data_IF_524412041772
#
_entry.id   IF_524412041772
#
_cell.length_a   1.000
_cell.length_b   1.000
_cell.length_c   1.000
_cell.angle_alpha   90.00
_cell.angle_beta   90.00
_cell.angle_gamma   90.00
#
_symmetry.space_group_name_H-M   'P 1'
#
loop_
_entity.id
_entity.type
_entity.pdbx_description
1 polymer ?
#
# COMPACT_ATOMS: atom_id res chain seq x y z
N UNK A 1 22.48 15.03 -31.15
CA UNK A 1 21.28 14.09 -31.13
C UNK A 1 20.87 14.60 -29.67
N UNK A 2 19.81 14.46 -29.28
CA UNK A 2 19.28 14.81 -28.42
C UNK A 2 18.99 12.93 -27.46
N UNK A 3 19.55 13.10 -26.32
CA UNK A 3 19.83 11.89 -25.70
C UNK A 3 18.40 11.62 -24.99
N UNK A 4 17.69 10.51 -25.07
CA UNK A 4 16.88 10.11 -24.06
C UNK A 4 17.33 9.09 -22.87
N UNK A 5 17.15 8.86 -22.01
CA UNK A 5 17.31 8.27 -20.57
C UNK A 5 16.45 8.04 -19.77
N UNK A 6 16.42 6.84 -18.92
CA UNK A 6 15.18 6.41 -18.53
C UNK A 6 15.97 5.84 -17.33
N UNK A 7 15.17 6.99 -16.33
CA UNK A 7 15.06 6.46 -14.77
C UNK A 7 14.49 5.30 -14.43
N UNK A 8 15.12 4.64 -13.32
CA UNK A 8 14.29 3.89 -12.72
C UNK A 8 12.96 4.65 -11.67
N UNK A 9 12.39 3.07 -11.94
CA UNK A 9 10.36 3.42 -11.04
C UNK A 9 10.76 3.87 -9.15
N UNK A 10 10.04 4.68 -8.86
CA UNK A 10 10.05 4.79 -6.85
C UNK A 10 10.23 3.82 -6.60
N UNK A 11 9.79 2.53 -6.64
CA UNK A 11 10.18 1.06 -6.35
C UNK A 11 9.90 0.69 -5.01
N UNK A 12 10.47 -0.29 -4.34
CA UNK A 12 10.51 -0.33 -2.62
C UNK A 12 11.44 0.33 -2.37
N UNK A 13 11.10 2.02 -2.18
CA UNK A 13 12.04 2.68 -1.14
C UNK A 13 11.45 2.82 0.09
N UNK A 14 12.62 2.41 1.33
CA UNK A 14 12.21 2.40 2.06
C UNK A 14 11.36 4.03 3.08
N UNK A 15 11.78 5.32 2.22
CA UNK A 15 10.87 6.50 2.19
C UNK A 15 9.54 6.29 1.65
N UNK A 16 8.92 5.23 1.07
CA UNK A 16 7.76 4.87 0.45
C UNK A 16 7.05 4.52 1.76
N UNK A 17 7.80 3.29 2.36
CA UNK A 17 6.87 2.26 3.36
C UNK A 17 6.85 3.70 4.73
N UNK A 18 7.45 4.67 4.84
CA UNK A 18 7.59 5.61 5.56
C UNK A 18 6.28 6.39 5.82
N UNK A 19 5.53 6.70 4.59
CA UNK A 19 4.64 7.64 3.97
C UNK A 19 3.30 6.88 4.43
N UNK A 20 3.53 5.34 4.08
CA UNK A 20 2.35 4.67 4.41
C UNK A 20 2.10 4.42 5.94
N UNK A 21 3.08 4.24 6.42
CA UNK A 21 2.90 3.84 7.85
C UNK A 21 2.29 5.10 8.51
N UNK A 22 2.72 6.21 8.19
CA UNK A 22 2.24 7.38 8.95
C UNK A 22 1.12 7.70 8.07
N UNK A 23 0.49 7.26 7.21
CA UNK A 23 -1.08 6.65 6.66
C UNK A 23 -1.99 6.17 7.53
N UNK A 24 -1.34 4.82 7.88
CA UNK A 24 -1.85 4.11 9.11
C UNK A 24 -1.70 4.34 10.26
N UNK A 25 -0.33 4.66 10.95
CA UNK A 25 -1.05 5.71 12.53
C UNK A 25 -1.98 7.02 12.25
N UNK A 26 -2.15 7.75 11.66
CA UNK A 26 -3.06 8.74 11.10
C UNK A 26 -4.10 8.46 11.82
N UNK A 27 -4.37 7.60 11.11
CA UNK A 27 -6.45 7.16 11.46
C UNK A 27 -6.60 6.72 13.20
N UNK A 28 -5.28 7.11 14.03
CA UNK A 28 -5.48 6.66 15.44
C UNK A 28 -5.85 5.28 15.89
N UNK A 29 -5.34 4.50 15.13
CA UNK A 29 -5.67 2.57 15.47
C UNK A 29 -4.56 2.80 16.96
N UNK A 30 -3.78 3.53 17.21
CA UNK A 30 -2.31 3.44 18.54
C UNK A 30 -3.11 3.30 20.02
N UNK A 31 -4.40 4.20 20.15
CA UNK A 31 -4.68 5.43 20.80
C UNK A 31 -6.35 5.17 21.43
N UNK A 32 -6.81 3.74 21.13
CA UNK A 32 -7.86 3.45 21.85
C UNK A 32 -7.66 2.79 23.42
N UNK A 33 -7.36 3.94 23.94
CA UNK A 33 -6.82 3.16 25.52
C UNK A 33 -7.86 2.32 26.59
N UNK A 34 -9.17 2.43 26.06
CA UNK A 34 -10.60 1.98 26.97
C UNK A 34 -11.08 0.76 25.87
N UNK A 35 -10.92 0.01 25.38
CA UNK A 35 -11.03 -0.98 24.81
C UNK A 35 -10.24 -2.83 24.77
N UNK A 36 -11.13 -3.24 24.76
CA UNK A 36 -10.32 -4.57 25.04
C UNK A 36 -8.81 -4.58 24.59
N UNK A 37 -8.25 -5.56 25.13
CA UNK A 37 -6.72 -5.52 24.99
C UNK A 37 -6.23 -6.31 23.17
N UNK A 38 -5.21 -5.35 22.43
CA UNK A 38 -4.87 -5.96 21.36
C UNK A 38 -5.19 -7.11 21.27
N UNK A 39 -4.55 -8.15 22.02
CA UNK A 39 -4.52 -9.86 22.30
C UNK A 39 -5.89 -10.61 22.00
N UNK A 40 -6.81 -9.16 22.32
CA UNK A 40 -8.63 -9.90 21.99
C UNK A 40 -9.33 -9.83 21.12
N UNK A 41 -8.68 -8.96 19.68
CA UNK A 41 -9.04 -8.63 18.52
C UNK A 41 -8.07 -8.97 17.50
N UNK A 42 -7.14 -9.53 17.74
CA UNK A 42 -6.39 -10.55 16.34
C UNK A 42 -5.55 -8.47 15.91
N UNK A 43 -4.45 -9.01 14.95
CA UNK A 43 -3.84 -8.43 14.75
C UNK A 43 -4.89 -7.29 13.64
N UNK A 44 -4.58 -6.26 13.39
CA UNK A 44 -4.78 -5.27 11.78
C UNK A 44 -4.21 -5.24 10.92
N UNK A 45 -5.27 -5.71 9.58
CA UNK A 45 -4.71 -5.67 8.06
C UNK A 45 -4.57 -4.24 7.44
N UNK A 46 -3.08 -4.32 7.16
CA UNK A 46 -3.31 -3.29 5.99
C UNK A 46 -2.80 -3.50 4.54
N UNK A 47 -4.10 -3.13 3.61
CA UNK A 47 -4.37 -3.08 2.40
C UNK A 47 -3.74 -2.33 1.75
N UNK A 48 -2.72 -2.06 0.97
CA UNK A 48 -1.59 -1.13 0.24
C UNK A 48 -2.20 -1.57 -1.33
N UNK A 49 -3.24 -0.58 -1.63
CA UNK A 49 -3.40 -1.14 -2.92
C UNK A 49 -3.18 -0.05 -4.16
N UNK A 50 -2.15 -0.37 -5.40
CA UNK A 50 -2.20 0.36 -6.67
C UNK A 50 -2.33 0.08 -7.76
N UNK A 51 -2.52 1.16 -8.68
CA UNK A 51 -3.04 0.59 -9.77
C UNK A 51 -2.53 -0.53 -10.67
N UNK A 52 -3.44 -1.04 -11.07
CA UNK A 52 -3.22 -2.07 -12.14
C UNK A 52 -2.46 -1.73 -13.35
N UNK A 53 -1.77 -2.68 -14.39
CA UNK A 53 -1.63 -2.39 -15.34
C UNK A 53 -1.75 -3.47 -16.03
N UNK A 54 -2.32 -3.44 -18.10
CA UNK A 54 -2.41 -3.93 -18.33
C UNK A 54 -1.51 -5.22 -19.17
N UNK A 55 0.23 -4.35 -18.33
CA UNK A 55 1.63 -4.93 -19.21
C UNK A 55 1.67 -6.39 -18.17
N UNK A 56 2.09 -7.39 -18.87
CA UNK A 56 2.42 -8.35 -18.80
C UNK A 56 3.98 -8.71 -17.65
N UNK A 57 4.92 -7.73 -17.86
CA UNK A 57 5.52 -7.55 -17.34
C UNK A 57 6.01 -7.25 -15.93
N UNK A 58 4.39 -6.62 -15.41
CA UNK A 58 3.86 -6.38 -13.86
C UNK A 58 4.21 -7.12 -13.05
N UNK A 59 4.91 -7.92 -13.02
CA UNK A 59 5.04 -9.24 -11.64
C UNK A 59 4.79 -8.60 -10.22
N UNK A 60 4.59 -7.49 -9.78
CA UNK A 60 4.78 -6.97 -8.47
C UNK A 60 5.35 -7.02 -7.59
N UNK A 61 6.42 -7.94 -7.61
CA UNK A 61 7.48 -8.22 -7.00
C UNK A 61 8.03 -6.52 -6.31
N UNK A 62 7.67 -5.73 -6.66
CA UNK A 62 8.53 -4.65 -5.86
C UNK A 62 7.72 -4.28 -5.20
N UNK A 63 6.27 -4.32 -5.28
CA UNK A 63 5.15 -3.89 -4.45
C UNK A 63 4.91 -4.90 -3.11
N UNK A 64 5.59 -6.29 -3.61
CA UNK A 64 5.68 -7.14 -2.26
C UNK A 64 6.40 -6.33 -1.37
N UNK A 65 8.07 -6.30 -2.15
CA UNK A 65 8.69 -5.93 -1.13
C UNK A 65 8.60 -5.06 -0.23
N UNK A 66 8.04 -3.53 -0.85
CA UNK A 66 7.01 -2.67 -0.05
C UNK A 66 6.51 -2.70 0.79
N UNK A 67 4.90 -3.81 0.46
CA UNK A 67 4.31 -4.40 1.70
C UNK A 67 5.45 -5.10 3.08
N UNK A 68 6.42 -5.42 2.66
CA UNK A 68 7.56 -6.01 3.99
C UNK A 68 7.79 -5.21 4.31
N UNK A 69 8.37 -3.80 4.06
CA UNK A 69 9.41 -2.98 4.55
C UNK A 69 8.03 -2.33 5.59
N UNK A 70 6.99 -2.41 5.07
CA UNK A 70 5.82 -1.64 5.72
C UNK A 70 5.47 -2.63 7.29
N UNK A 71 5.29 -4.16 6.72
CA UNK A 71 5.15 -4.58 8.26
C UNK A 71 5.89 -4.58 9.05
N UNK A 72 7.33 -4.77 8.37
CA UNK A 72 8.40 -4.46 9.77
C UNK A 72 8.53 -3.60 10.29
N UNK A 73 8.17 -2.32 9.46
CA UNK A 73 8.24 -1.03 10.28
C UNK A 73 7.06 -0.87 11.30
N UNK A 74 5.75 -1.16 10.91
CA UNK A 74 4.39 -1.23 11.70
C UNK A 74 4.36 -2.27 13.27
N UNK A 75 5.54 -3.17 12.96
CA UNK A 75 5.74 -4.47 13.86
C UNK A 75 4.81 -5.45 14.19
N UNK A 76 4.66 -6.09 15.46
CA UNK A 76 3.82 -7.19 15.82
C UNK A 76 2.40 -6.45 15.84
N UNK A 77 1.24 -7.00 16.09
CA UNK A 77 -0.12 -6.60 16.07
C UNK A 77 -0.82 -6.38 14.25
N UNK A 78 0.30 -5.87 13.53
CA UNK A 78 0.03 -6.04 12.05
C UNK A 78 0.39 -7.17 10.77
N UNK A 79 -0.66 -7.16 9.75
CA UNK A 79 -0.47 -8.30 8.71
C UNK A 79 -0.52 -7.16 7.83
N UNK A 80 0.50 -7.48 6.42
CA UNK A 80 0.22 -6.43 5.92
C UNK A 80 0.21 -7.44 4.35
N UNK A 81 -0.91 -6.72 3.60
CA UNK A 81 -0.78 -7.07 2.08
C UNK A 81 -0.76 -6.08 0.98
N UNK A 82 -0.50 -6.47 -0.32
CA UNK A 82 -0.58 -5.82 -1.21
C UNK A 82 -1.67 -6.20 -2.55
N UNK A 83 -1.94 -5.40 -3.13
CA UNK A 83 -2.89 -5.47 -3.90
C UNK A 83 -2.73 -4.57 -5.19
N UNK A 84 -3.22 -5.15 -6.89
CA UNK A 84 -3.44 -4.36 -7.45
C UNK A 84 -4.93 -4.19 -7.71
N UNK A 85 -5.76 -2.96 -7.75
CA UNK A 85 -6.73 -2.73 -8.20
C UNK A 85 -7.19 -2.86 -9.25
N UNK A 86 -7.04 -3.41 -10.17
CA UNK A 86 -7.54 -3.77 -11.19
C UNK A 86 -6.34 -4.42 -12.75
N UNK A 87 -6.59 -5.08 -13.60
CA UNK A 87 -6.05 -5.88 -14.89
C UNK A 87 -4.49 -6.75 -14.22
N UNK A 88 -4.67 -7.11 -12.94
CA UNK A 88 -3.46 -7.91 -12.26
C UNK A 88 -4.02 -8.33 -10.80
N UNK A 89 -3.18 -9.53 -10.29
CA UNK A 89 -2.42 -10.29 -9.18
C UNK A 89 -2.00 -9.52 -8.31
N UNK A 90 -2.25 -9.84 -6.87
CA UNK A 90 -3.04 -10.34 -6.20
C UNK A 90 -4.33 -9.16 -6.52
N UNK A 91 -5.62 -9.81 -6.58
CA UNK A 91 -6.67 -8.56 -6.66
C UNK A 91 -6.86 -7.86 -5.15
N UNK A 92 -7.89 -6.73 -4.68
CA UNK A 92 -8.09 -6.50 -3.96
C UNK A 92 -9.02 -7.79 -2.88
N UNK A 93 -9.74 -8.26 -3.71
CA UNK A 93 -10.64 -9.56 -2.69
C UNK A 93 -9.79 -10.57 -2.95
N UNK A 94 -9.28 -10.75 -3.10
CA UNK A 94 -7.91 -11.98 -3.09
C UNK A 94 -7.06 -11.89 -1.69
N UNK A 95 -5.91 -10.22 -1.92
CA UNK A 95 -5.01 -9.92 -0.49
C UNK A 95 -6.07 -9.52 0.90
N UNK A 96 -7.42 -8.73 0.63
CA UNK A 96 -8.05 -9.05 1.79
C UNK A 96 -8.82 -10.57 2.46
N UNK A 97 -9.11 -11.27 1.37
CA UNK A 97 -9.53 -12.46 2.04
C UNK A 97 -8.38 -13.54 2.79
N UNK A 98 -7.24 -13.29 2.47
CA UNK A 98 -6.12 -13.98 2.93
C UNK A 98 -5.45 -13.28 4.50
N UNK A 99 -5.76 -11.85 4.37
CA UNK A 99 -5.36 -11.16 5.26
C UNK A 99 -6.25 -11.79 6.60
N UNK A 100 -8.23 -12.10 6.12
CA UNK A 100 -8.90 -12.63 7.48
C UNK A 100 -8.96 -13.79 7.82
N UNK A 101 -8.42 -14.94 6.19
CA UNK A 101 -8.67 -16.29 6.69
C UNK A 101 -7.09 -16.68 7.26
N UNK A 102 -5.82 -16.26 6.66
CA UNK A 102 -4.99 -17.11 6.83
C UNK A 102 -4.07 -15.88 7.84
N UNK A 103 -4.05 -14.96 8.12
CA UNK A 103 -3.68 -13.76 9.20
C UNK A 103 -4.56 -13.46 10.42
N UNK A 104 -5.83 -13.60 10.24
CA UNK A 104 -6.81 -13.80 11.34
C UNK A 104 -7.15 -11.84 12.01
N UNK A 105 -6.88 -11.20 10.73
CA UNK A 105 -7.41 -10.00 11.25
C UNK A 105 -8.89 -9.51 11.34
N UNK A 106 -8.96 -8.74 12.38
CA UNK A 106 -10.59 -8.31 12.75
C UNK A 106 -11.08 -7.01 12.16
N UNK A 107 -9.64 -6.56 11.42
CA UNK A 107 -9.93 -5.17 11.09
C UNK A 107 -8.96 -4.88 9.82
N UNK A 108 -9.21 -4.54 8.57
CA UNK A 108 -8.18 -3.75 7.79
C UNK A 108 -8.38 -2.16 7.31
N UNK A 109 -7.23 -1.69 6.99
CA UNK A 109 -6.88 -0.59 6.68
C UNK A 109 -6.13 -0.41 5.13
N UNK A 110 -7.27 0.06 4.55
CA UNK A 110 -6.80 0.33 3.16
C UNK A 110 -6.55 1.98 3.00
N UNK A 111 -4.36 0.82 2.44
CA UNK A 111 -4.05 2.59 1.95
C UNK A 111 -3.98 2.86 0.38
N UNK A 112 -4.52 3.53 -0.35
CA UNK A 112 -4.70 3.73 -1.26
C UNK A 112 -2.60 4.43 -1.93
N UNK A 113 -2.42 3.57 -2.66
CA UNK A 113 -1.01 3.52 -3.29
C UNK A 113 -1.12 4.28 -4.58
N UNK A 114 -1.63 5.79 -4.45
CA UNK A 114 -2.07 6.68 -5.25
C UNK A 114 -1.56 8.48 -4.88
N UNK A 115 -1.04 9.16 -6.43
CA UNK A 115 -0.56 10.67 -5.88
C UNK A 115 -1.73 11.19 -5.69
N UNK A 116 -2.99 11.06 -6.17
CA UNK A 116 -3.70 11.88 -6.46
C UNK A 116 -5.58 10.98 -6.27
N UNK A 117 -6.42 11.37 -5.92
CA UNK A 117 -8.10 11.32 -5.56
C UNK A 117 -8.66 11.23 -7.39
N UNK A 118 -8.65 10.16 -7.66
CA UNK A 118 -9.40 9.97 -9.08
C UNK A 118 -10.04 8.75 -8.98
N UNK A 119 -10.29 8.49 -10.42
CA UNK A 119 -11.53 7.42 -10.72
C UNK A 119 -11.37 6.18 -10.44
N UNK A 120 -9.91 5.30 -10.05
CA UNK A 120 -9.21 4.08 -9.74
C UNK A 120 -9.64 3.95 -7.71
N UNK A 121 -9.71 5.30 -7.31
CA UNK A 121 -9.86 5.26 -5.87
C UNK A 121 -11.65 5.24 -5.93
N UNK A 122 -12.29 5.83 -6.60
CA UNK A 122 -13.81 6.18 -6.11
C UNK A 122 -14.47 4.86 -6.80
N UNK A 123 -13.89 3.76 -8.35
CA UNK A 123 -14.44 2.88 -8.53
C UNK A 123 -13.98 1.52 -8.43
N UNK A 124 -12.50 1.64 -8.02
CA UNK A 124 -11.73 -0.01 -8.09
C UNK A 124 -11.13 0.06 -6.40
N UNK A 125 -10.68 0.75 -5.98
CA UNK A 125 -10.89 0.35 -4.70
C UNK A 125 -11.69 1.02 -3.30
N UNK A 126 -12.29 1.87 -3.75
CA UNK A 126 -13.99 1.78 -2.63
C UNK A 126 -14.54 0.70 -3.11
N UNK A 127 -15.24 0.51 -4.52
CA UNK A 127 -15.96 -0.83 -4.78
C UNK A 127 -15.55 -2.24 -4.45
N UNK A 128 -13.89 -2.08 -4.31
CA UNK A 128 -13.38 -3.23 -3.59
C UNK A 128 -13.34 -3.14 -2.37
N UNK A 129 -13.76 -2.45 -1.51
CA UNK A 129 -13.90 -1.98 0.10
C UNK A 129 -15.38 -2.99 0.14
N UNK A 130 -16.29 -2.50 -0.66
CA UNK A 130 -18.15 -2.66 -1.10
C UNK A 130 -17.72 -4.68 -0.93
N UNK A 131 -17.07 -4.57 -1.46
CA UNK A 131 -17.36 -6.67 -1.81
C UNK A 131 -16.33 -6.82 -0.74
N UNK A 132 -15.26 -6.33 -0.11
CA UNK A 132 -15.15 -6.73 1.31
C UNK A 132 -16.10 -6.92 2.37
N UNK A 133 -16.32 -6.01 2.63
CA UNK A 133 -17.71 -5.66 3.38
C UNK A 133 -18.74 -6.87 3.59
N UNK A 134 -19.42 -7.15 2.25
CA UNK A 134 -20.04 -7.71 1.67
C UNK A 134 -19.40 -9.69 2.15
N UNK A 135 -18.55 -9.66 1.74
CA UNK A 135 -17.89 -11.25 1.98
C UNK A 135 -17.22 -11.32 3.61
N UNK A 136 -17.16 -10.37 3.81
CA UNK A 136 -16.52 -10.02 5.47
C UNK A 136 -17.27 -9.46 6.38
N UNK A 137 -18.10 -9.31 6.34
CA UNK A 137 -19.07 -8.62 7.40
C UNK A 137 -19.00 -8.23 8.72
N UNK A 138 -17.96 -9.31 8.88
CA UNK A 138 -17.05 -9.02 10.65
C UNK A 138 -16.25 -8.45 10.96
N UNK A 139 -15.41 -7.78 9.72
CA UNK A 139 -14.63 -7.30 9.44
C UNK A 139 -14.94 -5.98 9.40
N UNK A 140 -14.41 -5.02 10.36
CA UNK A 140 -14.38 -3.63 10.24
C UNK A 140 -12.86 -2.77 8.99
N UNK A 141 -13.77 -2.11 8.13
CA UNK A 141 -12.93 -1.66 7.06
C UNK A 141 -12.77 -0.15 7.61
N UNK A 142 -11.59 0.62 6.92
CA UNK A 142 -11.25 2.20 6.70
C UNK A 142 -10.57 1.83 6.10
N UNK A 143 -10.17 3.19 5.44
CA UNK A 143 -9.61 4.03 3.83
C UNK A 143 -8.84 4.92 4.37
N UNK A 144 -7.13 5.18 4.06
CA UNK A 144 -6.88 6.15 4.51
C UNK A 144 -6.84 7.55 3.26
N UNK A 145 -6.29 8.55 3.47
CA UNK A 145 -6.22 9.32 2.33
C UNK A 145 -5.19 8.45 1.06
N UNK A 146 -5.09 9.31 0.02
CA UNK A 146 -4.01 8.76 -1.16
C UNK A 146 -2.57 9.44 -0.27
N UNK A 147 -1.79 8.66 -0.78
CA UNK A 147 -0.08 9.06 -0.59
C UNK A 147 -0.11 10.54 -0.45
N UNK A 148 -1.19 10.88 -1.70
CA UNK A 148 -0.78 12.99 -2.04
C UNK A 148 0.57 13.08 -2.75
N UNK A 149 0.83 14.53 -2.06
CA UNK A 149 2.09 15.08 -2.88
C UNK A 149 3.41 15.06 -1.21
N UNK A 150 4.15 14.63 -1.38
CA UNK A 150 4.94 14.25 -0.44
C UNK A 150 6.57 14.63 -0.37
N UNK A 151 7.51 15.35 0.45
CA UNK A 151 8.59 15.85 0.18
C UNK A 151 9.45 14.33 -0.03
N UNK A 152 9.22 13.31 0.07
CA UNK A 152 10.06 12.07 0.52
C UNK A 152 9.78 11.46 -1.15
N UNK A 153 8.93 11.31 -1.53
CA UNK A 153 8.26 11.03 -3.04
C UNK A 153 9.32 11.87 -4.18
N UNK A 154 9.64 13.22 -3.55
CA UNK A 154 10.05 14.21 -4.53
C UNK A 154 11.51 13.30 -4.53
N UNK A 155 12.09 13.64 -2.90
CA UNK A 155 13.32 13.18 -2.96
C UNK A 155 13.66 11.92 -3.71
N UNK A 156 12.62 10.63 -3.38
CA UNK A 156 13.28 9.36 -3.95
C UNK A 156 13.32 9.28 -5.73
N UNK A 157 12.35 10.80 -6.40
CA UNK A 157 12.44 10.95 -7.85
C UNK A 157 13.59 11.62 -8.30
N UNK A 158 13.95 12.77 -7.29
CA UNK A 158 15.37 13.31 -7.49
C UNK A 158 16.82 12.37 -7.43
N UNK A 159 16.40 11.33 -6.70
CA UNK A 159 17.74 10.32 -6.10
C UNK A 159 18.06 8.94 -7.93
N UNK A 160 16.47 8.97 -8.23
CA UNK A 160 16.37 8.23 -9.05
C UNK A 160 17.04 9.34 -10.84
N UNK A 161 16.46 10.24 -10.77
CA UNK A 161 17.25 11.47 -12.08
C UNK A 161 19.25 11.57 -11.35
N UNK A 162 19.21 11.83 -10.45
CA UNK A 162 21.12 11.86 -10.23
C UNK A 162 21.43 10.40 -10.62
N UNK A 163 21.02 9.51 -10.23
CA UNK A 163 21.51 7.82 -10.68
C UNK A 163 21.60 7.49 -12.06
N UNK A 164 20.82 8.30 -12.86
CA UNK A 164 21.03 8.15 -14.49
C UNK A 164 22.32 8.85 -14.76
N UNK A 165 21.57 10.28 -13.98
CA UNK A 165 22.77 11.27 -14.82
C UNK A 165 24.65 11.01 -14.67
N UNK A 166 24.48 10.27 -13.10
CA UNK A 166 26.23 10.12 -12.87
C UNK A 166 26.60 8.75 -13.74
N UNK A 167 25.48 7.96 -14.24
CA UNK A 167 26.05 6.99 -15.23
C UNK A 167 26.26 7.27 -16.64
N UNK A 168 25.95 8.20 -16.79
CA UNK A 168 25.83 9.02 -18.36
C UNK A 168 26.79 9.93 -18.25
N UNK A 169 27.66 10.67 -17.31
CA UNK A 169 28.44 11.21 -17.16
C UNK A 169 30.28 10.96 -16.69
N UNK A 170 29.93 9.43 -16.37
CA UNK A 170 31.18 8.96 -16.17
C UNK A 170 31.24 7.82 -17.55
#
# INVERSE_FOLDING_TARGET
SLGLYLAESLGPDPRMAEIIVERVQSLGLSNETESPTNEERGPTGVLVVKAGTKNQYDDCLWFQDLGRMVENRLGLGYAVAVAQSHYGDPTVDDAATRLVEERGVARIVVVPYLFFPGLILKRNILGGMDRIAQSHPTVSLSVTPPLGVDDRIVAVAADRIRQVWDRVEG
#
